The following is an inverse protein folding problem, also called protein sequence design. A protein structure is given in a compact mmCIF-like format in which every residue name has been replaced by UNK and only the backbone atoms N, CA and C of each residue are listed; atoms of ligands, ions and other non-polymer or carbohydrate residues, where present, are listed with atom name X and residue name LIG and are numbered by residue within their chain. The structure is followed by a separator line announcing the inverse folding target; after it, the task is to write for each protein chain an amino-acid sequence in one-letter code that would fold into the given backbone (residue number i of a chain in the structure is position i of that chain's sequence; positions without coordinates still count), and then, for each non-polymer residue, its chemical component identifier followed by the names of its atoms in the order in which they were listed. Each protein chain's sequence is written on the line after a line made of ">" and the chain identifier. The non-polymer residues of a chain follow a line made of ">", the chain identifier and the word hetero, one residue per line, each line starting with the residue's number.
data_IF_693722713307
#
_entry.id   IF_693722713307
#
_cell.length_a   1.000
_cell.length_b   1.000
_cell.length_c   1.000
_cell.angle_alpha   90.00
_cell.angle_beta   90.00
_cell.angle_gamma   90.00
#
_symmetry.space_group_name_H-M   'P 1'
#
loop_
_entity.id
_entity.type
_entity.pdbx_description
1 polymer ?
#
# COMPACT_ATOMS: atom_id res chain seq x y z
N UNK A 1 1.80 28.03 -3.04
CA UNK A 1 2.64 29.28 -2.74
C UNK A 1 1.84 30.19 -1.86
N UNK A 2 0.62 30.47 -1.80
CA UNK A 2 -0.06 30.93 -1.31
C UNK A 2 -0.21 31.17 0.92
N UNK A 3 -0.02 29.59 0.92
CA UNK A 3 -0.19 29.66 2.15
C UNK A 3 1.20 29.78 3.19
N UNK A 4 2.15 29.92 2.33
CA UNK A 4 3.66 29.92 3.23
C UNK A 4 3.44 31.63 3.24
N UNK A 5 2.94 32.45 2.43
CA UNK A 5 2.76 33.55 2.23
C UNK A 5 1.95 34.26 3.33
N UNK A 6 1.18 33.42 3.89
CA UNK A 6 -0.39 34.22 4.90
C UNK A 6 0.16 33.50 6.67
N UNK A 7 1.20 32.37 6.46
CA UNK A 7 1.71 32.33 7.78
C UNK A 7 2.51 33.16 8.13
N UNK A 8 3.02 34.07 7.38
CA UNK A 8 4.56 34.81 8.39
C UNK A 8 3.58 35.77 9.39
N UNK A 9 4.76 35.79 10.75
CA UNK A 9 3.92 36.89 11.43
C UNK A 9 3.26 35.71 12.38
N UNK A 10 2.69 34.71 11.84
CA UNK A 10 1.39 33.76 12.91
C UNK A 10 2.63 33.06 13.77
N UNK A 11 2.33 33.01 14.70
CA UNK A 11 2.46 31.81 16.25
C UNK A 11 2.05 30.91 16.70
N UNK A 12 2.51 30.20 17.58
CA UNK A 12 1.47 29.72 18.20
C UNK A 12 0.01 29.08 17.90
N UNK A 13 -0.73 29.50 18.80
CA UNK A 13 -2.50 28.69 18.31
C UNK A 13 -2.27 29.59 17.13
N UNK A 14 -2.35 31.12 16.75
CA UNK A 14 -2.95 31.45 15.86
C UNK A 14 -2.20 31.15 14.40
N UNK A 15 -1.13 30.46 14.15
CA UNK A 15 -0.80 29.25 13.50
C UNK A 15 -0.98 28.57 12.88
N UNK A 16 -1.64 27.63 14.18
CA UNK A 16 -2.21 26.64 13.85
C UNK A 16 -3.72 26.45 13.66
N UNK A 17 -4.61 27.35 13.72
CA UNK A 17 -5.94 27.80 13.56
C UNK A 17 -5.63 27.95 12.10
N UNK A 18 -4.97 29.25 11.69
CA UNK A 18 -4.91 29.11 10.32
C UNK A 18 -4.56 28.19 9.41
N UNK A 19 -3.79 27.04 9.71
CA UNK A 19 -3.69 26.05 9.25
C UNK A 19 -4.38 25.13 8.76
N UNK A 20 -4.92 24.90 10.35
CA UNK A 20 -5.89 23.98 9.93
C UNK A 20 -7.65 24.27 9.04
N UNK A 21 -7.58 25.73 9.02
CA UNK A 21 -8.83 26.52 8.50
C UNK A 21 -8.22 26.44 7.12
N UNK A 22 -7.30 26.42 6.42
CA UNK A 22 -6.78 26.59 5.15
C UNK A 22 -6.81 25.07 4.88
N UNK A 23 -6.50 24.63 5.63
CA UNK A 23 -6.31 22.79 4.88
C UNK A 23 -7.64 22.75 4.87
N UNK A 24 -8.65 22.27 5.77
CA UNK A 24 -9.69 22.16 5.62
C UNK A 24 -10.43 23.13 4.64
N UNK A 25 -10.48 24.11 4.56
CA UNK A 25 -10.85 24.93 2.98
C UNK A 25 -10.81 24.47 1.66
N UNK A 26 -9.19 23.66 1.53
CA UNK A 26 -8.97 23.25 0.22
C UNK A 26 -9.06 21.44 0.31
N UNK A 27 -9.60 21.00 1.44
CA UNK A 27 -10.10 19.74 1.54
C UNK A 27 -10.95 19.20 0.45
N UNK A 28 -10.80 17.89 -0.04
CA UNK A 28 -11.87 17.75 -1.23
C UNK A 28 -12.80 16.11 -0.54
N UNK A 29 -14.02 16.37 -1.13
CA UNK A 29 -15.12 15.30 -0.55
C UNK A 29 -14.47 14.38 -0.27
N UNK A 30 -15.29 13.71 0.74
CA UNK A 30 -15.40 11.84 0.75
C UNK A 30 -14.54 11.43 -0.19
N UNK A 31 -16.19 11.45 -0.51
CA UNK A 31 -16.59 10.77 -2.65
C UNK A 31 -15.14 11.04 -2.85
N UNK A 32 -14.53 12.39 -4.08
CA UNK A 32 -13.12 12.46 -4.31
C UNK A 32 -12.21 11.80 -3.68
N UNK A 33 -11.86 11.70 -2.43
CA UNK A 33 -11.32 10.77 -1.55
C UNK A 33 -11.25 9.21 -1.94
N UNK A 34 -12.41 9.18 -1.95
CA UNK A 34 -12.74 7.57 -2.45
C UNK A 34 -12.58 7.05 -3.72
N UNK A 35 -12.72 8.21 -4.32
CA UNK A 35 -12.41 7.86 -5.82
C UNK A 35 -10.96 7.58 -6.78
N UNK A 36 -10.16 8.67 -5.70
CA UNK A 36 -8.61 8.60 -5.50
C UNK A 36 -8.23 7.01 -5.07
N UNK A 37 -9.02 6.62 -4.49
CA UNK A 37 -7.90 5.21 -3.57
C UNK A 37 -8.70 4.05 -4.52
N UNK A 38 -10.09 4.18 -5.20
CA UNK A 38 -10.34 3.12 -5.95
C UNK A 38 -9.64 3.17 -7.25
N UNK A 39 -8.46 4.35 -8.19
CA UNK A 39 -7.76 4.62 -8.94
C UNK A 39 -6.78 4.09 -8.75
N UNK A 40 -5.37 3.76 -9.84
CA UNK A 40 -3.94 3.54 -9.43
C UNK A 40 -3.23 4.26 -8.21
N UNK A 41 -3.66 4.54 -7.25
CA UNK A 41 -3.17 4.94 -6.33
C UNK A 41 -1.53 5.26 -6.09
N UNK A 42 -0.76 3.97 -6.60
CA UNK A 42 0.66 4.20 -6.23
C UNK A 42 1.30 4.82 -7.40
N UNK A 43 0.47 4.79 -8.90
CA UNK A 43 1.28 5.50 -10.06
C UNK A 43 0.84 7.24 -9.93
N UNK A 44 -0.31 7.14 -8.95
CA UNK A 44 -0.60 8.78 -8.89
C UNK A 44 0.24 9.50 -7.85
N UNK A 45 0.34 8.50 -6.59
CA UNK A 45 1.12 9.57 -6.08
C UNK A 45 2.18 7.96 -4.88
N UNK A 46 2.49 7.83 -5.11
CA UNK A 46 3.70 7.00 -3.97
C UNK A 46 3.77 7.36 -2.60
N UNK A 47 3.81 8.22 -2.14
CA UNK A 47 3.70 8.94 -0.91
C UNK A 47 2.56 8.88 -0.06
N UNK A 48 1.66 9.10 -0.82
CA UNK A 48 0.19 8.96 -0.01
C UNK A 48 -0.24 7.20 0.05
N UNK A 49 0.43 6.86 -1.08
CA UNK A 49 0.15 4.87 -1.02
C UNK A 49 0.99 4.44 0.25
N UNK A 50 2.08 4.68 0.09
CA UNK A 50 3.21 4.30 1.51
C UNK A 50 1.84 4.72 2.81
N UNK A 51 2.26 6.31 2.73
CA UNK A 51 1.25 6.53 4.28
C UNK A 51 0.05 5.83 4.34
N UNK A 52 -0.91 5.92 3.71
CA UNK A 52 -2.23 4.61 3.65
C UNK A 52 -1.91 3.29 4.19
N UNK A 53 -0.63 2.44 3.54
CA UNK A 53 -0.74 1.35 3.73
C UNK A 53 -0.17 0.99 5.16
N UNK A 54 1.22 1.92 5.80
CA UNK A 54 1.57 1.88 7.04
C UNK A 54 0.52 2.29 8.12
N UNK A 55 -0.63 3.20 7.84
CA UNK A 55 -1.38 3.52 8.88
C UNK A 55 -2.58 2.07 9.13
N UNK A 56 -3.12 1.47 7.78
CA UNK A 56 -3.07 -0.21 7.97
C UNK A 56 -2.80 -0.70 8.10
N UNK A 57 -1.25 -0.72 8.47
CA UNK A 57 -0.87 -2.20 9.19
C UNK A 57 -0.62 -1.77 10.81
N UNK A 58 -0.52 -0.15 10.75
CA UNK A 58 -0.24 0.26 12.52
C UNK A 58 -1.52 -0.04 13.09
N UNK A 59 -2.82 0.19 12.99
CA UNK A 59 -4.15 -0.04 12.99
C UNK A 59 -4.19 -1.35 14.17
N UNK A 60 -3.11 -2.46 13.68
CA UNK A 60 -3.53 -3.31 14.69
C UNK A 60 -2.20 -3.80 15.44
N UNK A 61 -1.29 -2.91 15.49
CA UNK A 61 -0.40 -2.74 16.29
C UNK A 61 -0.63 -2.70 18.08
N UNK A 62 0.06 -3.14 18.65
CA UNK A 62 0.20 -3.17 20.26
C UNK A 62 1.61 -2.87 20.39
N UNK A 63 1.65 -2.45 21.89
CA UNK A 63 3.03 -2.38 22.85
C UNK A 63 4.03 -3.66 22.20
N UNK A 64 3.75 -5.15 22.19
CA UNK A 64 4.08 -6.13 21.88
C UNK A 64 4.72 -6.52 20.53
N UNK A 65 4.13 -6.03 19.22
CA UNK A 65 3.75 -5.78 18.19
C UNK A 65 4.46 -4.93 17.35
N UNK A 66 4.59 -3.89 17.75
CA UNK A 66 4.97 -2.38 17.71
C UNK A 66 6.15 -3.17 16.51
N UNK A 67 5.92 -2.53 15.28
CA UNK A 67 6.96 -2.21 14.02
C UNK A 67 7.08 -0.79 13.99
N UNK A 68 8.58 -0.29 13.63
CA UNK A 68 8.82 1.09 13.50
C UNK A 68 9.01 0.50 11.25
N UNK A 69 7.33 0.91 10.77
CA UNK A 69 7.21 1.32 9.65
C UNK A 69 8.00 2.24 8.79
N UNK A 70 8.41 3.27 9.47
CA UNK A 70 9.07 4.47 8.86
C UNK A 70 10.90 4.32 9.33
N UNK A 71 11.30 3.49 9.58
CA UNK A 71 12.48 3.06 10.09
C UNK A 71 13.21 3.40 8.40
N UNK A 72 14.38 3.94 8.62
CA UNK A 72 15.39 4.42 7.35
C UNK A 72 16.43 2.56 7.48
N UNK A 73 16.87 2.37 6.48
CA UNK A 73 18.01 1.58 6.32
C UNK A 73 19.42 2.59 6.79
N UNK A 74 20.46 2.32 7.55
CA UNK A 74 21.68 3.07 7.46
C UNK A 74 22.22 3.28 6.43
N UNK A 75 22.47 2.71 5.61
CA UNK A 75 22.84 2.65 4.21
C UNK A 75 21.96 3.55 3.35
N UNK A 76 22.18 4.87 3.00
CA UNK A 76 21.36 5.53 2.32
C UNK A 76 20.13 6.03 2.93
N UNK A 77 19.05 6.73 1.84
CA UNK A 77 18.17 7.80 2.95
C UNK A 77 16.63 6.72 2.46
N UNK A 78 17.13 5.30 2.05
CA UNK A 78 15.92 4.11 1.91
C UNK A 78 15.26 3.60 3.08
N UNK A 79 14.00 3.74 2.97
CA UNK A 79 12.92 2.96 4.10
C UNK A 79 13.60 1.28 4.60
N UNK A 80 13.51 0.70 5.23
CA UNK A 80 13.75 -0.75 5.05
C UNK A 80 12.39 -1.05 4.81
N UNK A 81 10.97 -0.87 5.64
CA UNK A 81 9.78 -1.24 4.89
C UNK A 81 9.08 -0.63 3.76
N UNK A 82 9.42 -1.49 2.48
CA UNK A 82 8.88 -0.85 1.27
C UNK A 82 7.85 -0.97 0.63
N UNK A 83 6.84 -0.52 -0.79
CA UNK A 83 5.83 -1.25 -1.29
C UNK A 83 6.13 -1.99 -2.08
N UNK A 84 5.57 -3.27 -1.79
CA UNK A 84 5.92 -4.79 -2.29
C UNK A 84 4.41 -4.50 -3.79
N UNK A 85 4.23 -5.08 -4.83
CA UNK A 85 3.32 -5.10 -5.41
C UNK A 85 2.73 -6.70 -5.61
N UNK A 86 1.68 -7.04 -5.03
CA UNK A 86 1.45 -8.64 -5.09
C UNK A 86 1.39 -9.31 -6.03
N UNK A 87 0.49 -8.84 -6.99
CA UNK A 87 0.54 -8.65 -8.36
C UNK A 87 2.05 -8.00 -9.23
N UNK A 88 3.02 -8.54 -9.94
CA UNK A 88 4.48 -8.07 -10.05
C UNK A 88 3.98 -6.35 -10.85
N UNK A 89 4.78 -5.70 -10.89
CA UNK A 89 4.36 -4.40 -12.11
C UNK A 89 5.69 -4.66 -13.04
N UNK A 90 6.33 -5.60 -13.06
CA UNK A 90 7.68 -5.38 -14.51
C UNK A 90 6.74 -5.98 -15.69
N UNK A 91 7.30 -5.87 -16.52
CA UNK A 91 7.11 -5.56 -18.43
C UNK A 91 6.71 -7.36 -18.44
N UNK A 92 8.24 -8.06 -17.88
CA UNK A 92 7.67 -9.77 -18.14
C UNK A 92 7.22 -10.25 -16.90
N UNK A 93 5.81 -10.26 -17.29
CA UNK A 93 4.86 -11.70 -16.21
C UNK A 93 5.65 -12.56 -16.38
N UNK A 94 5.87 -13.20 -15.20
CA UNK A 94 6.22 -14.53 -14.94
C UNK A 94 4.90 -15.27 -15.31
N UNK A 95 5.27 -16.96 -15.55
CA UNK A 95 4.65 -17.61 -16.47
C UNK A 95 3.11 -17.89 -15.18
N UNK A 96 4.24 -17.92 -14.04
CA UNK A 96 3.09 -18.56 -12.86
C UNK A 96 2.20 -17.36 -12.34
N UNK A 97 2.51 -16.12 -12.76
CA UNK A 97 1.63 -15.43 -12.71
C UNK A 97 0.59 -15.24 -13.66
N UNK A 98 1.25 -15.84 -15.13
CA UNK A 98 0.02 -15.31 -16.43
C UNK A 98 -0.76 -16.33 -16.07
N UNK A 99 -0.56 -17.73 -15.35
CA UNK A 99 -0.97 -18.84 -15.29
C UNK A 99 -2.26 -18.13 -14.10
N UNK A 100 -1.85 -17.84 -13.22
CA UNK A 100 -2.69 -17.24 -11.78
C UNK A 100 -4.05 -15.99 -12.15
N UNK A 101 -3.44 -15.07 -13.33
CA UNK A 101 -4.45 -14.05 -13.34
C UNK A 101 -5.20 -14.51 -14.73
N UNK A 102 -4.51 -14.86 -15.02
CA UNK A 102 -5.37 -14.82 -16.80
C UNK A 102 -5.49 -16.63 -17.12
N UNK A 103 -5.48 -17.33 -16.34
CA UNK A 103 -5.17 -18.93 -16.34
C UNK A 103 -4.32 -19.14 -18.01
N UNK A 104 -3.79 -18.76 -18.36
CA UNK A 104 -2.36 -18.75 -19.29
C UNK A 104 -2.49 -17.62 -20.60
N UNK A 105 -3.47 -17.22 -20.21
CA UNK A 105 -3.44 -16.03 -21.49
C UNK A 105 -2.54 -14.66 -20.94
N UNK A 106 -1.38 -14.42 -21.73
CA UNK A 106 -0.56 -14.05 -21.64
C UNK A 106 -1.40 -12.13 -21.77
N UNK A 107 -1.84 -12.40 -23.07
CA UNK A 107 -2.48 -10.84 -23.48
C UNK A 107 -3.20 -10.42 -22.25
N UNK A 108 -4.22 -10.97 -22.05
CA UNK A 108 -4.97 -10.93 -20.76
C UNK A 108 -4.73 -10.52 -19.49
N UNK A 109 -3.22 -11.22 -19.44
CA UNK A 109 -2.43 -10.91 -18.48
C UNK A 109 -1.84 -9.72 -18.27
N UNK A 110 -1.51 -9.05 -19.25
CA UNK A 110 -1.11 -8.00 -19.32
C UNK A 110 -1.85 -6.48 -19.26
N UNK A 111 -3.07 -7.08 -20.07
CA UNK A 111 -4.08 -6.41 -19.63
C UNK A 111 -4.54 -5.86 -18.17
N UNK A 112 -4.84 -7.13 -17.40
CA UNK A 112 -4.76 -7.11 -16.15
C UNK A 112 -4.15 -6.19 -15.49
N UNK A 113 -2.75 -6.14 -15.72
CA UNK A 113 -1.30 -5.45 -15.35
C UNK A 113 -1.53 -3.88 -15.61
N UNK A 114 -1.64 -3.42 -16.39
CA UNK A 114 -1.78 -2.45 -17.17
C UNK A 114 -2.82 -1.34 -16.21
N UNK A 115 -4.00 -1.62 -15.82
CA UNK A 115 -5.30 -1.67 -15.25
C UNK A 115 -5.22 -1.34 -13.90
N UNK A 116 -4.93 -2.71 -13.28
CA UNK A 116 -5.27 -3.24 -12.07
C UNK A 116 -3.65 -3.30 -11.10
N UNK A 117 -2.38 -3.48 -11.59
CA UNK A 117 -1.04 -3.74 -11.03
C UNK A 117 -0.85 -2.36 -9.82
N UNK A 118 -1.11 -1.09 -9.49
CA UNK A 118 -1.02 0.11 -9.14
C UNK A 118 -2.23 0.27 -8.26
N UNK A 119 -3.40 -0.53 -7.92
CA UNK A 119 -4.37 0.00 -7.30
C UNK A 119 -4.21 -0.80 -5.40
N UNK A 120 -5.21 -0.24 -4.98
CA UNK A 120 -4.44 -0.35 -3.05
C UNK A 120 -4.42 -1.76 -2.90
N UNK A 121 -5.59 -2.13 -3.50
CA UNK A 121 -5.69 -4.11 -2.97
C UNK A 121 -4.65 -4.72 -3.40
N UNK A 122 -3.52 -4.19 -4.57
CA UNK A 122 -2.51 -5.33 -4.75
C UNK A 122 -1.59 -4.53 -4.55
N UNK A 123 -1.79 -3.78 -3.32
CA UNK A 123 -0.30 -3.33 -2.88
C UNK A 123 0.01 -3.63 -1.45
N UNK A 124 1.00 -3.87 -0.88
CA UNK A 124 1.34 -4.16 0.51
C UNK A 124 2.88 -3.45 0.66
N UNK A 125 3.30 -3.92 2.19
CA UNK A 125 4.63 -3.02 2.79
C UNK A 125 5.10 -4.36 3.00
N UNK A 126 6.62 -4.76 2.93
CA UNK A 126 7.82 -5.25 3.42
C UNK A 126 9.10 -5.33 3.58
N UNK A 127 9.66 -5.60 4.76
CA UNK A 127 11.17 -5.56 5.29
C UNK A 127 12.19 -6.43 3.99
N UNK A 128 11.55 -7.06 3.16
CA UNK A 128 12.38 -7.74 2.12
C UNK A 128 11.71 -8.10 1.10
N UNK A 129 11.17 -6.66 0.36
CA UNK A 129 10.94 -7.03 -1.18
C UNK A 129 11.51 -7.49 -2.30
N UNK A 130 13.43 -6.78 -1.82
CA UNK A 130 14.30 -7.48 -3.09
C UNK A 130 14.35 -8.61 -3.41
N UNK A 131 13.63 -9.40 -2.11
CA UNK A 131 14.06 -10.61 -2.40
C UNK A 131 12.52 -11.60 -2.96
N UNK A 132 11.36 -10.84 -2.64
CA UNK A 132 9.78 -11.17 -3.07
C UNK A 132 10.12 -10.81 -4.30
N UNK A 133 10.27 -9.76 -4.98
CA UNK A 133 10.79 -9.54 -6.55
C UNK A 133 9.09 -10.50 -7.22
N UNK A 134 9.51 -10.95 -8.54
CA UNK A 134 8.64 -11.74 -9.42
C UNK A 134 8.55 -12.86 -9.07
N UNK A 135 8.14 -13.54 -7.65
CA UNK A 135 8.02 -14.65 -7.07
C UNK A 135 6.80 -15.01 -7.92
N UNK A 136 6.43 -16.68 -7.20
CA UNK A 136 4.87 -17.03 -7.33
C UNK A 136 4.15 -16.30 -6.24
N UNK A 137 2.85 -16.14 -6.16
CA UNK A 137 2.01 -15.83 -5.07
C UNK A 137 2.51 -16.34 -3.86
N UNK A 138 2.40 -17.85 -4.27
CA UNK A 138 2.76 -18.59 -2.78
C UNK A 138 3.79 -18.41 -2.10
N UNK A 139 5.25 -18.41 -3.39
CA UNK A 139 6.27 -18.36 -2.44
C UNK A 139 6.91 -16.63 -1.50
N UNK A 140 5.39 -15.64 -2.69
CA UNK A 140 5.96 -14.72 -1.41
C UNK A 140 4.86 -14.76 -0.30
N UNK A 141 3.90 -15.38 -0.34
CA UNK A 141 3.01 -15.25 0.74
C UNK A 141 3.83 -16.35 1.48
N UNK A 142 4.35 -17.59 2.01
CA UNK A 142 5.06 -18.58 2.42
C UNK A 142 6.51 -18.48 2.54
N UNK A 143 6.99 -17.10 2.12
CA UNK A 143 8.53 -16.92 1.93
C UNK A 143 8.90 -16.74 3.61
N UNK A 144 10.70 -17.49 3.81
CA UNK A 144 10.96 -17.77 5.15
C UNK A 144 12.50 -17.43 5.19
N UNK A 145 12.81 -16.85 6.10
CA UNK A 145 14.57 -16.69 6.14
C UNK A 145 15.13 -17.86 6.53
N UNK A 146 16.56 -17.49 6.45
CA UNK A 146 17.49 -18.52 6.82
C UNK A 146 17.45 -19.69 8.67
N UNK A 147 16.49 -18.54 9.22
CA UNK A 147 16.10 -18.95 10.50
C UNK A 147 14.59 -19.63 10.53
N UNK A 148 13.90 -19.64 9.42
CA UNK A 148 12.76 -20.67 9.17
C UNK A 148 11.33 -19.40 9.48
N UNK A 149 11.77 -18.30 9.45
CA UNK A 149 11.19 -17.00 10.18
C UNK A 149 10.09 -16.77 8.97
N UNK A 150 8.85 -16.45 8.88
CA UNK A 150 8.16 -15.88 7.92
C UNK A 150 8.61 -14.46 7.76
N UNK A 151 8.88 -14.15 5.92
CA UNK A 151 9.57 -13.02 6.38
C UNK A 151 8.67 -12.71 4.57
N UNK A 152 7.56 -13.42 4.28
CA UNK A 152 6.61 -13.16 3.30
C UNK A 152 5.31 -12.31 3.61
N UNK A 153 3.84 -12.63 3.28
CA UNK A 153 3.41 -12.33 3.68
C UNK A 153 2.48 -12.80 4.72
N UNK A 154 3.17 -13.54 5.51
CA UNK A 154 2.78 -14.31 6.44
C UNK A 154 3.79 -13.35 7.88
N UNK A 155 4.35 -12.60 7.35
CA UNK A 155 5.17 -11.74 8.49
C UNK A 155 4.55 -11.01 9.89
N UNK A 156 3.09 -11.63 9.84
CA UNK A 156 2.50 -10.75 11.28
C UNK A 156 2.18 -9.88 11.21
N UNK A 157 2.09 -8.78 9.81
CA UNK A 157 1.21 -7.86 9.46
C UNK A 157 -0.29 -7.73 8.93
N UNK A 158 -1.36 -7.49 10.21
CA UNK A 158 -2.15 -7.47 9.68
C UNK A 158 -2.78 -6.96 8.69
N UNK A 159 -2.27 -6.19 7.88
CA UNK A 159 -2.30 -5.40 6.54
C UNK A 159 -2.75 -6.94 5.00
N UNK A 160 -1.73 -7.92 5.72
CA UNK A 160 -1.88 -9.14 4.93
C UNK A 160 -2.69 -10.33 5.16
N UNK A 161 -3.70 -10.07 6.30
CA UNK A 161 -4.58 -11.46 6.86
C UNK A 161 -5.30 -11.94 5.71
N UNK A 162 -5.63 -11.06 5.05
CA UNK A 162 -6.39 -11.74 3.81
C UNK A 162 -5.54 -12.45 2.51
N UNK A 163 -4.07 -12.40 2.41
CA UNK A 163 -3.14 -13.04 1.36
C UNK A 163 -3.09 -14.26 2.72
N UNK A 164 -3.68 -14.46 3.54
CA UNK A 164 -2.68 -15.93 4.74
C UNK A 164 -3.32 -17.28 3.56
N UNK A 165 -4.30 -17.05 3.70
CA UNK A 165 -5.75 -17.96 3.37
C UNK A 165 -5.96 -17.98 1.90
N UNK A 166 -5.82 -16.92 1.20
CA UNK A 166 -6.20 -16.81 -0.01
C UNK A 166 -5.27 -18.02 -1.08
N UNK A 167 -5.97 -18.46 -1.77
CA UNK A 167 -5.05 -19.68 -2.59
C UNK A 167 -4.96 -19.03 -4.14
N UNK A 168 -6.11 -17.98 -4.56
CA UNK A 168 -5.23 -17.65 -5.65
C UNK A 168 -5.43 -15.88 -6.06
N UNK A 169 -5.13 -15.29 -6.79
CA UNK A 169 -4.80 -14.04 -6.69
C UNK A 169 -4.75 -13.34 -8.00
N UNK A 170 -6.21 -12.73 -8.75
CA UNK A 170 -7.20 -12.49 -9.57
C UNK A 170 -7.37 -11.22 -9.20
N UNK A 171 -7.87 -10.70 -10.35
CA UNK A 171 -8.07 -9.33 -10.36
C UNK A 171 -9.33 -9.44 -9.37
N UNK A 172 -10.55 -9.97 -9.64
CA UNK A 172 -11.78 -10.07 -8.12
C UNK A 172 -10.88 -10.16 -6.82
N UNK A 173 -9.87 -10.88 -6.84
CA UNK A 173 -8.92 -10.56 -5.30
C UNK A 173 -8.73 -9.04 -5.35
N UNK A 174 -7.87 -8.38 -6.20
CA UNK A 174 -7.81 -7.55 -6.03
C UNK A 174 -8.57 -6.50 -5.77
N UNK A 175 -9.82 -6.76 -6.99
CA UNK A 175 -11.04 -5.65 -6.75
C UNK A 175 -11.70 -5.68 -4.81
N UNK A 176 -11.81 -6.84 -4.61
CA UNK A 176 -12.16 -6.88 -3.39
C UNK A 176 -11.34 -6.56 -2.03
N UNK A 177 -9.83 -6.63 -2.03
CA UNK A 177 -9.53 -6.28 -1.42
C UNK A 177 -9.13 -4.68 -1.27
N UNK A 178 -8.83 -4.22 -2.42
CA UNK A 178 -9.15 -2.72 -2.94
C UNK A 178 -10.26 -1.91 -2.16
N UNK A 179 -11.61 -2.67 -2.02
CA UNK A 179 -13.04 -2.31 -1.86
C UNK A 179 -12.78 -2.32 0.10
N UNK A 180 -12.64 -3.17 0.38
CA UNK A 180 -12.05 -3.87 1.85
C UNK A 180 -11.17 -2.55 2.22
N UNK A 181 -10.06 -2.28 2.04
CA UNK A 181 -8.74 -1.54 2.06
C UNK A 181 -9.78 0.03 2.47
N UNK A 182 -9.98 0.39 1.01
CA UNK A 182 -10.67 2.00 0.96
C UNK A 182 -11.58 1.81 2.45
N UNK A 183 -12.84 1.06 2.82
CA UNK A 183 -13.49 1.53 3.96
C UNK A 183 -12.41 1.53 5.13
N UNK A 184 -11.59 0.57 5.21
CA UNK A 184 -10.50 0.97 6.40
C UNK A 184 -10.32 2.49 6.60
N UNK A 185 -9.60 2.49 5.26
CA UNK A 185 -9.17 4.11 5.02
C UNK A 185 -9.76 5.23 5.17
N UNK A 186 -11.29 4.82 5.16
CA UNK A 186 -12.12 5.86 5.52
C UNK A 186 -12.70 5.93 6.97
N UNK A 187 -12.68 5.17 7.54
CA UNK A 187 -13.22 4.58 8.85
C UNK A 187 -11.78 5.32 9.74
N UNK A 188 -10.65 5.38 9.00
CA UNK A 188 -9.46 5.88 9.68
C UNK A 188 -9.56 8.02 9.43
N UNK A 189 -9.95 8.18 8.25
CA UNK A 189 -9.42 9.65 8.09
C UNK A 189 -10.51 10.04 7.42
N UNK A 190 -12.16 9.81 7.69
CA UNK A 190 -13.55 10.39 7.55
C UNK A 190 -13.68 11.62 7.76
N UNK A 191 -14.03 12.65 7.36
CA UNK A 191 -14.11 14.56 7.34
C UNK A 191 -15.82 14.47 7.81
#
# INVERSE_FOLDING_TARGET
>A
MEMIQNIDGRIGDELIDYMHNYLVSILSSDDIFRTKLEGPIYRDNIGVTRFILCALAEQSMTAETMTDLWARSGKGNNYIWTIEHIFPQGENIPDSWVQMIADGDRAKAEEIQQEWVHRLGNLTITGFNSTLGNKSFEEKRNRKDRQDRYVGYRNGLSLNDDLLETNTWDKEQIEKRTAKLIEKVLQLYQM
#
